data_IF_555513582109
#
_entry.id   IF_555513582109
#
_cell.length_a   1.000
_cell.length_b   1.000
_cell.length_c   1.000
_cell.angle_alpha   90.00
_cell.angle_beta   90.00
_cell.angle_gamma   90.00
#
_symmetry.space_group_name_H-M   'P 1'
#
loop_
_entity.id
_entity.type
_entity.pdbx_description
1 polymer ?
#
# COMPACT_ATOMS: atom_id res chain seq x y z
N UNK A 1 -32.25 -0.17 7.12
CA UNK A 1 -30.90 -1.54 6.81
C UNK A 1 -29.78 -0.83 6.96
N UNK A 2 -28.86 -0.73 7.43
CA UNK A 2 -27.66 -0.64 6.85
C UNK A 2 -27.03 -1.18 6.19
N UNK A 3 -25.77 -1.67 5.54
CA UNK A 3 -25.02 -2.60 4.62
C UNK A 3 -23.95 -1.80 5.47
N UNK A 4 -22.97 -2.81 5.81
CA UNK A 4 -21.88 -2.81 5.95
C UNK A 4 -20.95 -3.64 4.94
N UNK A 5 -19.26 -3.01 4.59
CA UNK A 5 -18.89 -4.02 3.80
C UNK A 5 -18.06 -4.23 4.49
N UNK A 6 -17.17 -5.54 4.65
CA UNK A 6 -15.47 -5.86 5.14
C UNK A 6 -15.44 -6.01 3.69
N UNK A 7 -13.59 -5.72 3.46
CA UNK A 7 -12.80 -6.29 3.31
C UNK A 7 -11.65 -7.33 4.06
N UNK A 8 -11.46 -8.34 3.03
CA UNK A 8 -10.28 -9.42 3.89
C UNK A 8 -9.05 -8.95 2.83
N UNK A 9 -7.90 -8.59 3.46
CA UNK A 9 -6.49 -8.07 3.40
C UNK A 9 -5.70 -8.51 4.35
N UNK A 10 -5.76 -10.09 4.32
CA UNK A 10 -4.96 -11.34 4.38
C UNK A 10 -3.82 -11.71 3.87
N UNK A 11 -2.71 -12.70 3.93
CA UNK A 11 -1.76 -13.59 3.20
C UNK A 11 -0.27 -12.42 3.07
N UNK A 12 0.54 -13.63 3.20
CA UNK A 12 1.70 -12.78 2.74
C UNK A 12 2.74 -12.26 1.71
N UNK A 13 1.66 -12.49 0.89
CA UNK A 13 2.41 -11.45 -0.30
C UNK A 13 3.49 -11.79 -1.28
N UNK A 14 4.18 -13.07 -0.91
CA UNK A 14 5.16 -13.49 -1.54
C UNK A 14 5.50 -14.17 -2.96
N UNK A 15 4.32 -13.67 -4.01
CA UNK A 15 4.37 -13.01 -5.00
C UNK A 15 4.76 -11.84 -5.38
N UNK A 16 5.15 -10.64 -4.75
CA UNK A 16 4.92 -9.29 -4.48
C UNK A 16 6.66 -9.19 -3.88
N UNK A 17 7.15 -10.01 -3.03
CA UNK A 17 8.69 -10.11 -2.67
C UNK A 17 9.61 -9.66 -3.69
N UNK A 18 10.72 -9.08 -3.48
CA UNK A 18 10.86 -8.35 -2.08
C UNK A 18 10.23 -6.70 -1.88
N UNK A 19 9.08 -6.50 -2.74
CA UNK A 19 8.26 -5.38 -2.38
C UNK A 19 7.28 -5.86 -1.26
N UNK A 20 7.04 -6.48 -0.87
CA UNK A 20 5.84 -6.65 0.56
C UNK A 20 7.16 -7.66 1.59
N UNK A 21 6.83 -7.43 2.59
CA UNK A 21 7.61 -7.65 3.71
C UNK A 21 6.57 -7.44 4.77
N UNK A 22 7.17 -8.07 6.25
CA UNK A 22 5.73 -7.91 7.41
C UNK A 22 5.64 -6.64 7.69
N UNK A 23 6.25 -5.70 7.58
CA UNK A 23 6.02 -4.42 7.54
C UNK A 23 5.27 -3.24 6.68
N UNK A 24 5.60 -4.07 5.21
CA UNK A 24 5.16 -3.47 4.46
C UNK A 24 4.21 -4.25 3.61
N UNK A 25 3.07 -4.98 4.28
CA UNK A 25 1.73 -6.19 3.32
C UNK A 25 1.59 -5.54 1.89
N UNK A 26 1.17 -6.98 1.35
CA UNK A 26 0.86 -6.61 -0.17
C UNK A 26 -0.19 -5.12 -0.50
N UNK A 27 -1.31 -5.16 0.89
CA UNK A 27 -2.03 -4.35 0.61
C UNK A 27 -2.01 -2.58 0.33
N UNK A 28 -0.69 -2.72 1.17
CA UNK A 28 -0.30 -1.07 0.54
C UNK A 28 1.02 -0.84 -0.44
N UNK A 29 1.28 -1.85 -0.80
CA UNK A 29 1.92 -1.66 -1.95
C UNK A 29 1.43 -1.29 -3.42
N UNK A 30 1.69 0.40 -3.68
CA UNK A 30 1.26 0.93 -5.04
C UNK A 30 2.20 0.36 -6.36
N UNK A 31 1.25 -0.70 -6.33
CA UNK A 31 1.61 -1.40 -8.02
C UNK A 31 1.52 -0.74 -9.21
N UNK A 32 0.71 0.59 -9.03
CA UNK A 32 0.52 1.40 -10.07
C UNK A 32 1.24 2.62 -10.59
N UNK A 33 2.12 2.63 -9.14
CA UNK A 33 3.13 3.76 -9.26
C UNK A 33 2.34 5.02 -9.42
N UNK A 34 0.88 5.34 -9.49
CA UNK A 34 0.16 6.73 -8.80
C UNK A 34 -0.03 6.94 -7.92
N UNK A 35 0.24 6.38 -6.81
CA UNK A 35 0.39 6.57 -5.20
C UNK A 35 0.77 8.31 -5.13
N UNK A 36 0.02 9.26 -4.64
CA UNK A 36 0.74 10.26 -4.30
C UNK A 36 1.81 9.93 -3.02
N UNK A 37 2.96 10.08 -2.92
CA UNK A 37 4.18 10.36 -1.81
C UNK A 37 4.05 11.83 -1.51
N UNK A 38 3.96 12.18 -0.47
CA UNK A 38 4.02 13.82 -0.19
C UNK A 38 5.64 13.94 -0.31
N UNK A 39 5.34 14.92 -1.13
CA UNK A 39 7.20 15.36 -2.63
C UNK A 39 7.40 15.86 -1.19
N UNK A 40 8.57 15.63 -0.68
CA UNK A 40 9.56 15.94 0.21
C UNK A 40 10.26 17.23 -0.81
N UNK A 41 9.99 17.64 -2.11
CA UNK A 41 10.67 18.69 -2.57
C UNK A 41 9.94 19.61 -2.30
N UNK A 42 9.57 20.45 -1.11
CA UNK A 42 9.92 21.67 -1.24
C UNK A 42 11.39 22.42 -1.04
N UNK A 43 12.09 21.39 -1.43
CA UNK A 43 13.69 22.47 -1.61
C UNK A 43 13.09 23.75 -2.41
N UNK A 44 13.05 24.51 -1.38
CA UNK A 44 12.94 25.68 -1.81
C UNK A 44 13.31 26.75 -0.78
N UNK A 45 15.22 26.34 -0.75
CA UNK A 45 15.78 26.97 -0.14
C UNK A 45 17.47 26.48 -0.76
#
# INVERSE_FOLDING_TARGET
METHIVIMAGGIGSRFWPMSTPECPKQFIDVTGCGQKPDTTDSGT
#
